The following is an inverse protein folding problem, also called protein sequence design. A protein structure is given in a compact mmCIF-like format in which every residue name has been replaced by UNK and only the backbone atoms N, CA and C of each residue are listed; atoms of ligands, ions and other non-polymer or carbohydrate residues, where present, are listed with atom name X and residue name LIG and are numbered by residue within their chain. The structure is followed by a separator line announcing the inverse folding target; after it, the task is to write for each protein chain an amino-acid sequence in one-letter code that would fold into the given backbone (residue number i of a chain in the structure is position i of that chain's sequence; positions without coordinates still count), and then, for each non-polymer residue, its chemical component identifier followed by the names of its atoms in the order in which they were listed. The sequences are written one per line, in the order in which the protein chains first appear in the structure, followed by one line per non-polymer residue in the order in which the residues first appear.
data_IF_909946529890
#
_entry.id   IF_909946529890
#
_cell.length_a   1.000
_cell.length_b   1.000
_cell.length_c   1.000
_cell.angle_alpha   90.00
_cell.angle_beta   90.00
_cell.angle_gamma   90.00
#
_symmetry.space_group_name_H-M   'P 1'
#
loop_
_entity.id
_entity.type
_entity.pdbx_description
1 polymer ?
#
# COMPACT_ATOMS: atom_id res chain seq x y z
N UNK A 1 -18.52 23.54 22.13
CA UNK A 1 -18.99 22.11 22.55
C UNK A 1 -18.78 21.00 21.98
N UNK A 2 -19.85 21.28 21.03
CA UNK A 2 -20.91 20.14 20.47
C UNK A 2 -20.14 19.43 18.82
N UNK A 3 -18.84 20.01 18.56
CA UNK A 3 -18.25 19.63 17.32
C UNK A 3 -17.37 19.15 17.74
N UNK A 4 -16.89 18.24 19.26
CA UNK A 4 -15.77 17.77 19.22
C UNK A 4 -16.29 16.23 19.41
N UNK A 5 -17.20 16.02 20.04
CA UNK A 5 -17.97 14.57 20.02
C UNK A 5 -18.48 14.07 18.86
N UNK A 6 -18.69 14.99 17.48
CA UNK A 6 -19.02 14.33 16.07
C UNK A 6 -17.98 13.42 15.73
N UNK A 7 -16.78 14.27 15.81
CA UNK A 7 -15.25 13.82 14.81
C UNK A 7 -14.88 12.70 15.74
N UNK A 8 -14.93 11.97 16.93
CA UNK A 8 -14.66 11.30 17.60
C UNK A 8 -15.59 9.97 17.56
N UNK A 9 -16.33 10.53 17.04
CA UNK A 9 -17.74 9.57 16.46
C UNK A 9 -17.25 9.05 15.29
N UNK A 10 -16.50 9.55 14.48
CA UNK A 10 -16.72 9.47 13.08
C UNK A 10 -15.48 7.86 12.56
N UNK A 11 -16.06 7.15 11.66
CA UNK A 11 -15.24 6.20 11.04
C UNK A 11 -13.52 6.74 10.57
N UNK A 12 -13.71 7.97 10.25
CA UNK A 12 -12.41 8.30 10.19
C UNK A 12 -11.51 8.96 11.25
N UNK A 13 -12.33 8.75 12.44
CA UNK A 13 -11.15 9.13 13.85
C UNK A 13 -10.07 8.22 14.05
N UNK A 14 -10.22 6.75 13.19
CA UNK A 14 -8.68 6.29 13.30
C UNK A 14 -7.85 6.90 12.40
N UNK A 15 -8.07 7.42 11.78
CA UNK A 15 -7.41 8.15 10.44
C UNK A 15 -6.79 9.51 10.93
N UNK A 16 -7.63 10.30 11.43
CA UNK A 16 -7.31 11.41 12.63
C UNK A 16 -6.17 11.48 13.45
N UNK A 17 -6.23 9.82 14.16
CA UNK A 17 -5.38 10.13 15.40
C UNK A 17 -3.88 9.60 14.33
N UNK A 18 -4.16 8.52 13.43
CA UNK A 18 -2.72 8.05 12.83
C UNK A 18 -1.92 9.25 12.79
N UNK A 19 -2.90 10.52 11.77
CA UNK A 19 -1.79 11.94 11.18
C UNK A 19 -1.64 12.54 12.10
N UNK A 20 -2.22 12.89 13.36
CA UNK A 20 -2.20 13.86 14.26
C UNK A 20 -0.46 13.06 14.91
N UNK A 21 -0.31 11.62 15.21
CA UNK A 21 0.71 11.03 16.08
C UNK A 21 1.67 11.32 14.82
N UNK A 22 1.42 11.14 13.76
CA UNK A 22 2.37 11.38 11.94
C UNK A 22 2.65 12.67 12.56
N UNK A 23 2.16 14.10 12.85
CA UNK A 23 2.23 15.04 12.77
C UNK A 23 3.16 15.34 14.32
N UNK A 24 2.85 14.93 15.45
CA UNK A 24 3.16 15.04 17.01
C UNK A 24 2.35 15.89 17.47
N UNK A 25 1.25 16.29 16.92
CA UNK A 25 -0.13 17.04 17.99
C UNK A 25 -1.39 16.50 18.26
N UNK A 26 -1.57 16.90 19.14
CA UNK A 26 -3.45 17.41 18.86
C UNK A 26 -4.01 16.76 18.28
N UNK A 27 -4.91 15.88 18.23
CA UNK A 27 -6.15 15.63 16.78
C UNK A 27 -6.75 16.90 16.27
N UNK A 28 -6.77 18.22 17.49
CA UNK A 28 -7.47 19.15 17.56
C UNK A 28 -6.70 20.01 16.38
N UNK A 29 -5.52 20.02 16.56
CA UNK A 29 -4.62 20.85 15.87
C UNK A 29 -4.09 20.85 14.22
N UNK A 30 -4.79 19.24 14.13
CA UNK A 30 -4.63 18.92 12.89
C UNK A 30 -4.88 19.79 11.63
N UNK A 31 -6.00 20.46 11.99
CA UNK A 31 -6.88 21.73 10.86
C UNK A 31 -5.88 23.55 10.51
N UNK A 32 -5.30 23.11 11.78
CA UNK A 32 -4.23 24.35 11.85
C UNK A 32 -2.70 24.13 11.43
N UNK A 33 -2.44 23.37 11.29
CA UNK A 33 -1.21 22.48 10.22
C UNK A 33 -0.42 23.44 9.13
N UNK A 34 0.55 23.69 8.95
CA UNK A 34 1.27 24.65 7.87
C UNK A 34 0.90 22.84 6.71
N UNK A 35 0.52 23.27 5.80
CA UNK A 35 0.60 22.27 4.68
C UNK A 35 2.02 21.76 4.38
N UNK A 36 2.78 22.02 4.93
CA UNK A 36 4.17 20.96 4.16
C UNK A 36 4.01 20.05 5.09
N UNK A 37 3.30 20.42 6.52
CA UNK A 37 3.71 19.15 7.60
C UNK A 37 2.39 18.23 7.73
N UNK A 38 1.11 18.86 7.26
CA UNK A 38 0.27 17.95 6.43
C UNK A 38 0.59 16.63 5.54
N UNK A 39 1.19 17.25 4.26
CA UNK A 39 1.49 16.43 3.27
C UNK A 39 2.56 15.68 3.92
N UNK A 40 3.54 16.03 4.63
CA UNK A 40 4.70 14.77 5.70
C UNK A 40 3.94 13.77 6.52
N UNK A 41 2.84 14.06 6.77
CA UNK A 41 2.12 13.50 7.75
C UNK A 41 1.32 12.40 7.33
N UNK A 42 0.43 12.88 6.04
CA UNK A 42 0.06 12.65 5.23
C UNK A 42 0.65 11.11 4.76
N UNK A 43 1.86 11.51 4.24
CA UNK A 43 2.90 10.65 3.42
C UNK A 43 3.01 9.55 4.25
N UNK A 44 3.59 9.62 5.76
CA UNK A 44 4.24 8.85 6.51
C UNK A 44 2.97 7.93 6.42
N UNK A 45 1.62 8.30 7.29
CA UNK A 45 0.38 7.36 7.47
C UNK A 45 0.45 6.18 6.10
N UNK A 46 0.04 7.20 4.84
CA UNK A 46 0.31 5.90 3.54
C UNK A 46 1.18 5.24 3.25
N UNK A 47 2.56 5.54 3.44
CA UNK A 47 3.72 4.42 3.74
C UNK A 47 3.28 3.47 4.63
N UNK A 48 2.70 3.96 5.52
CA UNK A 48 2.79 2.89 6.58
C UNK A 48 1.42 2.05 6.81
N UNK A 49 0.89 2.52 6.37
CA UNK A 49 -0.28 1.76 5.68
C UNK A 49 -0.14 0.36 4.02
N UNK A 50 0.58 1.06 3.48
CA UNK A 50 1.64 0.52 2.30
C UNK A 50 2.19 -0.60 2.63
N UNK A 51 2.95 -0.56 3.51
CA UNK A 51 3.99 -1.52 4.15
C UNK A 51 3.23 -2.29 4.74
N UNK A 52 2.49 -2.51 5.54
CA UNK A 52 1.51 -3.28 6.34
C UNK A 52 0.78 -4.00 5.43
N UNK A 53 0.56 -3.30 4.75
CA UNK A 53 -0.51 -4.32 3.65
C UNK A 53 0.61 -5.19 2.85
N UNK A 54 1.73 -4.42 2.01
CA UNK A 54 2.73 -5.43 1.48
C UNK A 54 3.49 -6.35 2.39
N UNK A 55 3.93 -6.41 3.81
CA UNK A 55 4.04 -7.43 4.28
C UNK A 55 3.49 -8.67 4.65
N UNK A 56 1.75 -8.62 4.67
CA UNK A 56 0.58 -8.97 5.14
C UNK A 56 0.65 -10.41 3.65
N UNK A 57 0.53 -9.31 2.68
CA UNK A 57 0.74 -10.08 1.38
C UNK A 57 1.79 -10.46 1.19
N UNK A 58 2.85 -10.33 1.36
CA UNK A 58 4.20 -11.63 1.07
C UNK A 58 4.12 -12.56 2.27
N UNK A 59 3.57 -12.29 3.71
CA UNK A 59 3.11 -13.39 4.73
C UNK A 59 2.46 -14.25 4.01
N UNK A 60 1.22 -13.97 3.09
CA UNK A 60 0.22 -14.93 2.85
C UNK A 60 0.40 -15.49 1.84
N UNK A 61 0.77 -15.02 0.66
CA UNK A 61 0.94 -15.12 -0.74
C UNK A 61 2.21 -15.19 -1.51
N UNK A 62 3.45 -15.07 -0.15
CA UNK A 62 5.06 -15.30 -0.96
C UNK A 62 5.06 -14.23 -1.52
N UNK A 63 6.45 -13.86 -2.21
CA UNK A 63 6.33 -12.69 -2.85
C UNK A 63 6.82 -13.38 -4.57
N UNK A 64 6.47 -12.39 -5.35
CA UNK A 64 6.31 -12.67 -6.78
C UNK A 64 7.65 -13.36 -7.32
N UNK A 65 7.57 -14.13 -7.98
CA UNK A 65 8.60 -14.73 -8.56
C UNK A 65 8.50 -15.37 -10.28
N UNK A 66 10.13 -14.95 -10.72
CA UNK A 66 9.64 -15.04 -12.47
C UNK A 66 10.93 -16.29 -12.92
N UNK A 67 10.31 -17.20 -13.65
CA UNK A 67 10.88 -18.23 -13.84
C UNK A 67 11.82 -17.89 -15.96
N UNK A 68 12.37 -18.94 -16.31
CA UNK A 68 12.60 -18.82 -17.89
C UNK A 68 11.04 -19.18 -18.13
N UNK A 69 10.61 -18.93 -19.68
CA UNK A 69 9.51 -19.22 -20.01
C UNK A 69 9.59 -20.37 -21.20
N UNK A 70 8.60 -21.69 -20.64
CA UNK A 70 9.08 -23.20 -21.46
C UNK A 70 8.57 -23.26 -22.86
N UNK A 71 7.78 -22.09 -22.68
CA UNK A 71 6.96 -21.82 -24.38
C UNK A 71 7.96 -21.37 -25.79
N UNK A 72 8.88 -20.60 -24.74
CA UNK A 72 9.67 -19.54 -26.24
C UNK A 72 10.70 -18.74 -25.57
N UNK A 73 11.57 -18.06 -26.14
CA UNK A 73 12.13 -17.11 -25.81
C UNK A 73 11.98 -15.58 -24.93
N UNK A 74 11.94 -15.71 -23.59
CA UNK A 74 11.69 -15.35 -22.66
C UNK A 74 11.55 -15.48 -20.91
N UNK A 75 10.79 -14.70 -20.11
CA UNK A 75 10.27 -15.06 -19.00
C UNK A 75 9.78 -14.62 -18.70
N UNK A 76 8.75 -15.57 -17.56
CA UNK A 76 7.39 -15.81 -17.12
C UNK A 76 7.42 -15.12 -15.55
N UNK A 77 6.85 -14.27 -14.74
CA UNK A 77 6.42 -14.04 -13.54
C UNK A 77 5.10 -14.11 -13.35
N UNK A 78 5.29 -15.01 -12.26
CA UNK A 78 3.91 -14.87 -11.42
C UNK A 78 3.61 -14.60 -10.03
N UNK A 79 2.54 -14.31 -9.44
CA UNK A 79 2.00 -13.94 -8.26
C UNK A 79 1.00 -14.48 -7.72
N UNK A 80 0.34 -14.82 -6.48
CA UNK A 80 -0.82 -15.11 -6.14
C UNK A 80 -1.21 -14.17 -5.13
N UNK A 81 -2.35 -13.84 -5.26
CA UNK A 81 -3.16 -12.61 -4.17
C UNK A 81 -4.83 -13.15 -4.38
N UNK A 82 -5.05 -13.59 -3.08
CA UNK A 82 -6.04 -14.05 -2.75
C UNK A 82 -6.71 -15.09 -4.01
N UNK A 83 -7.81 -15.00 -4.78
CA UNK A 83 -7.73 -16.31 -5.67
C UNK A 83 -7.36 -16.27 -7.06
N UNK A 84 -6.57 -14.97 -7.11
CA UNK A 84 -6.57 -15.30 -8.44
C UNK A 84 -4.76 -14.89 -8.76
N UNK A 85 -4.31 -15.51 -10.10
CA UNK A 85 -2.88 -15.72 -10.17
C UNK A 85 -2.59 -14.34 -11.35
N UNK A 86 -1.76 -13.56 -10.67
CA UNK A 86 -1.17 -13.04 -11.93
C UNK A 86 -0.34 -13.35 -12.28
N UNK A 87 -0.13 -13.53 -13.93
CA UNK A 87 0.85 -13.85 -14.86
C UNK A 87 1.60 -12.16 -15.31
N UNK A 88 2.47 -12.29 -15.76
CA UNK A 88 3.58 -11.05 -16.85
C UNK A 88 4.68 -12.28 -17.31
N UNK A 89 4.63 -11.89 -19.22
CA UNK A 89 5.82 -12.56 -19.41
C UNK A 89 6.64 -10.79 -19.75
N UNK A 90 8.01 -11.18 -20.37
CA UNK A 90 9.04 -10.25 -20.71
C UNK A 90 9.94 -11.07 -21.56
N UNK A 91 10.45 -10.11 -21.76
CA UNK A 91 11.79 -10.55 -22.72
C UNK A 91 13.08 -10.79 -21.69
N UNK A 92 13.06 -9.96 -20.88
CA UNK A 92 13.98 -10.04 -19.80
C UNK A 92 13.47 -10.71 -18.18
N UNK A 93 14.31 -11.22 -17.69
CA UNK A 93 13.66 -12.32 -16.33
C UNK A 93 13.23 -10.60 -15.60
N UNK A 94 14.32 -9.21 -15.56
CA UNK A 94 13.90 -8.11 -14.85
C UNK A 94 12.40 -7.42 -15.18
N UNK A 95 12.04 -7.36 -16.35
CA UNK A 95 11.22 -6.89 -17.19
C UNK A 95 9.73 -8.10 -16.81
N UNK A 96 9.68 -8.98 -16.77
CA UNK A 96 8.32 -9.81 -16.19
C UNK A 96 8.22 -9.65 -14.60
N UNK A 97 9.60 -10.08 -14.04
CA UNK A 97 9.42 -9.81 -12.69
C UNK A 97 8.70 -8.40 -12.51
N UNK A 98 9.19 -7.07 -12.96
CA UNK A 98 8.54 -5.69 -12.29
C UNK A 98 6.97 -5.60 -13.13
N UNK A 99 6.65 -6.09 -13.89
CA UNK A 99 5.36 -6.12 -14.11
C UNK A 99 4.73 -7.31 -13.22
N UNK A 100 4.96 -8.40 -12.65
CA UNK A 100 4.01 -8.96 -11.94
C UNK A 100 4.11 -8.30 -10.49
N UNK A 101 5.39 -7.96 -10.06
CA UNK A 101 5.24 -6.99 -8.66
C UNK A 101 4.46 -5.64 -8.90
N UNK A 102 4.46 -4.76 -10.17
CA UNK A 102 3.26 -3.66 -9.84
C UNK A 102 2.35 -4.07 -9.70
N UNK A 103 1.69 -5.37 -10.56
CA UNK A 103 0.33 -6.03 -10.20
C UNK A 103 0.06 -6.46 -9.04
N UNK A 104 0.98 -6.82 -8.58
CA UNK A 104 0.85 -8.10 -7.29
C UNK A 104 0.79 -6.64 -5.97
N UNK A 105 1.28 -5.45 -5.96
CA UNK A 105 1.07 -4.43 -5.01
C UNK A 105 0.25 -3.67 -5.24
N UNK A 106 -0.74 -3.73 -6.39
CA UNK A 106 -1.74 -2.70 -7.18
C UNK A 106 -3.06 -3.38 -6.20
N UNK A 107 -3.01 -4.85 -6.52
CA UNK A 107 -3.85 -5.94 -6.22
C UNK A 107 -3.60 -5.92 -4.60
N UNK A 108 -2.74 -6.13 -3.90
CA UNK A 108 -2.92 -5.54 -2.43
C UNK A 108 -3.69 -4.35 -1.86
N UNK A 109 -2.96 -2.97 -2.67
CA UNK A 109 -3.72 -2.25 -1.99
C UNK A 109 -5.45 -1.77 -2.36
N UNK A 110 -5.79 -3.06 -3.00
CA UNK A 110 -7.19 -2.20 -3.46
C UNK A 110 -7.33 -1.96 -4.78
N UNK A 111 -6.52 -2.01 -6.12
CA UNK A 111 -6.52 -1.48 -6.89
C UNK A 111 -6.20 -2.45 -7.95
#
# INVERSE_FOLDING_TARGET
MVQRSKLRESELWPLVQALAKAANVDPQELPLLPLNVWEKALWAVLVEIAAERIVDGWDRYGAPSAARDPEGEGYIASAEVGPETILARGRTKREAYREARRAWVRRLLGG
#
